data_IF_003776936690
#
_entry.id   IF_003776936690
#
_cell.length_a   1.000
_cell.length_b   1.000
_cell.length_c   1.000
_cell.angle_alpha   90.00
_cell.angle_beta   90.00
_cell.angle_gamma   90.00
#
_symmetry.space_group_name_H-M   'P 1'
#
loop_
_entity.id
_entity.type
_entity.pdbx_description
1 polymer ?
#
# COMPACT_ATOMS: atom_id res chain seq x y z
N UNK A 1 33.13 5.06 -13.27
CA UNK A 1 32.04 4.76 -12.12
C UNK A 1 31.50 6.00 -12.64
N UNK A 2 30.10 6.60 -12.44
CA UNK A 2 29.94 8.06 -12.46
C UNK A 2 29.51 8.58 -10.94
N UNK A 3 30.46 9.41 -10.69
CA UNK A 3 30.26 10.20 -9.07
C UNK A 3 29.39 11.07 -9.19
N UNK A 4 28.53 10.51 -8.14
CA UNK A 4 27.03 11.36 -8.39
C UNK A 4 27.77 12.62 -6.82
N UNK A 5 26.94 13.46 -7.56
CA UNK A 5 27.24 14.78 -6.52
C UNK A 5 26.05 14.67 -5.33
N UNK A 6 26.54 15.02 -4.23
CA UNK A 6 25.64 15.07 -2.71
C UNK A 6 24.65 15.46 -3.26
N UNK A 7 23.89 16.07 -4.10
CA UNK A 7 22.70 16.15 -4.30
C UNK A 7 21.18 15.75 -4.77
N UNK A 8 22.51 14.58 -6.14
CA UNK A 8 21.85 13.60 -6.60
C UNK A 8 21.56 13.00 -5.89
N UNK A 9 22.76 12.34 -4.94
CA UNK A 9 22.48 11.06 -4.13
C UNK A 9 21.23 11.10 -3.05
N UNK A 10 21.03 12.43 -2.45
CA UNK A 10 20.29 12.92 -1.15
C UNK A 10 18.98 12.79 -1.91
N UNK A 11 18.45 12.97 -3.60
CA UNK A 11 17.28 12.83 -4.17
C UNK A 11 17.23 11.64 -4.33
N UNK A 12 18.37 10.88 -4.84
CA UNK A 12 17.45 9.50 -4.84
C UNK A 12 17.48 8.44 -3.81
N UNK A 13 17.60 8.65 -2.62
CA UNK A 13 17.81 8.16 -1.10
C UNK A 13 16.26 8.92 -0.65
N UNK A 14 16.08 10.37 -0.77
CA UNK A 14 14.83 10.90 -0.19
C UNK A 14 13.47 10.08 -1.05
N UNK A 15 13.70 9.70 -2.35
CA UNK A 15 12.59 9.39 -3.22
C UNK A 15 12.04 7.62 -3.11
N UNK A 16 13.46 6.79 -2.14
CA UNK A 16 13.22 5.86 -1.97
C UNK A 16 12.86 5.73 -0.65
N UNK A 17 12.92 6.46 0.56
CA UNK A 17 12.12 6.51 1.76
C UNK A 17 11.00 7.09 1.66
N UNK A 18 10.54 7.81 0.50
CA UNK A 18 8.74 8.35 0.17
C UNK A 18 7.93 7.02 -0.28
N UNK A 19 9.09 6.25 -1.20
CA UNK A 19 7.87 5.15 -2.06
C UNK A 19 8.04 3.85 -1.64
N UNK A 20 9.01 3.37 -0.46
CA UNK A 20 9.70 2.43 0.16
C UNK A 20 9.00 1.88 1.33
N UNK A 21 7.59 2.41 1.61
CA UNK A 21 7.10 2.81 2.97
C UNK A 21 5.79 1.21 3.23
N UNK A 22 6.15 1.53 4.66
CA UNK A 22 4.47 -0.02 5.11
C UNK A 22 3.45 0.29 4.64
N UNK A 23 2.69 -0.42 3.97
CA UNK A 23 1.27 -0.34 3.65
C UNK A 23 0.26 -1.71 4.07
N UNK A 24 -0.68 -1.64 4.58
CA UNK A 24 -1.57 -2.59 5.32
C UNK A 24 -2.96 -2.38 4.00
N UNK A 25 -2.76 -4.06 3.76
CA UNK A 25 -3.56 -4.35 2.75
C UNK A 25 -3.83 -3.29 1.51
N UNK A 26 -4.53 -3.54 0.48
CA UNK A 26 -4.38 -2.95 -0.96
C UNK A 26 -4.77 -1.52 -0.41
N UNK A 27 -4.15 -0.87 -1.84
CA UNK A 27 -4.03 0.47 -1.42
C UNK A 27 -4.96 1.77 -1.59
N UNK A 28 -6.23 0.87 -2.17
CA UNK A 28 -7.27 1.87 -3.08
C UNK A 28 -8.04 1.69 -1.95
N UNK A 29 -8.85 0.59 -1.11
CA UNK A 29 -9.53 0.53 -0.19
C UNK A 29 -9.08 1.47 1.12
N UNK A 30 -7.65 1.21 1.59
CA UNK A 30 -7.66 2.17 2.25
C UNK A 30 -7.65 3.31 2.16
N UNK A 31 -7.08 4.04 0.88
CA UNK A 31 -7.49 5.72 0.27
C UNK A 31 -8.39 5.84 1.10
N UNK A 32 -9.78 5.00 0.49
CA UNK A 32 -11.44 5.53 0.88
C UNK A 32 -11.65 5.48 2.43
N UNK A 33 -10.86 4.54 3.00
CA UNK A 33 -10.91 4.28 4.71
C UNK A 33 -10.50 5.81 5.05
N UNK A 34 -9.04 6.14 4.83
CA UNK A 34 -8.22 7.71 5.01
C UNK A 34 -9.26 8.84 5.03
N UNK A 35 -10.10 8.90 3.33
CA UNK A 35 -10.86 10.26 3.69
C UNK A 35 -11.89 9.94 4.00
N UNK A 36 -12.67 8.35 4.73
CA UNK A 36 -13.90 8.47 5.62
C UNK A 36 -12.80 8.56 7.15
N UNK A 37 -12.07 8.77 7.58
CA UNK A 37 -10.89 8.54 8.93
C UNK A 37 -10.99 10.14 9.07
N UNK A 38 -10.56 11.03 7.95
CA UNK A 38 -10.19 12.61 8.10
C UNK A 38 -11.62 12.92 8.17
N UNK A 39 -12.36 12.44 7.62
CA UNK A 39 -13.85 13.66 7.50
C UNK A 39 -14.57 13.36 8.41
N UNK A 40 -14.39 12.23 9.20
CA UNK A 40 -14.99 11.90 10.98
C UNK A 40 -14.30 12.63 11.55
N UNK A 41 -12.97 12.93 11.70
CA UNK A 41 -12.12 13.93 12.49
C UNK A 41 -13.01 15.07 12.99
N UNK A 42 -12.93 15.91 11.38
CA UNK A 42 -13.52 17.00 11.02
C UNK A 42 -15.24 16.92 11.59
N UNK A 43 -15.61 16.02 11.43
CA UNK A 43 -17.20 16.06 11.85
C UNK A 43 -17.55 15.91 13.42
N UNK A 44 -16.15 15.49 14.31
CA UNK A 44 -16.14 15.09 15.54
C UNK A 44 -17.17 14.45 16.29
N UNK A 45 -18.11 13.40 15.67
CA UNK A 45 -19.07 12.78 15.92
C UNK A 45 -19.38 11.50 15.13
N UNK A 46 -19.74 10.60 15.41
CA UNK A 46 -20.38 9.29 14.55
C UNK A 46 -20.97 9.46 13.76
N UNK A 47 -20.69 9.10 12.05
CA UNK A 47 -21.68 9.47 10.98
C UNK A 47 -22.99 8.24 11.35
N UNK A 48 -24.20 9.14 10.49
CA UNK A 48 -25.60 8.66 10.00
C UNK A 48 -25.63 7.94 9.00
N UNK A 49 -24.91 8.50 7.86
CA UNK A 49 -24.57 8.08 6.60
C UNK A 49 -23.16 8.05 6.24
N UNK A 50 -23.07 7.50 5.02
CA UNK A 50 -22.06 8.40 4.27
C UNK A 50 -22.15 7.48 2.63
N UNK A 51 -21.38 8.78 2.18
CA UNK A 51 -21.68 8.89 0.57
C UNK A 51 -20.23 8.77 0.07
N UNK A 52 -19.87 7.64 -1.05
CA UNK A 52 -18.36 7.89 -0.85
C UNK A 52 -18.54 7.81 -2.27
N UNK A 53 -17.44 8.63 -3.44
CA UNK A 53 -17.59 8.53 -4.73
C UNK A 53 -15.69 8.11 -5.01
N UNK A 54 -15.74 7.31 -5.54
CA UNK A 54 -14.52 6.63 -6.11
C UNK A 54 -14.21 6.93 -8.05
N UNK A 55 -12.68 6.87 -8.48
CA UNK A 55 -12.31 6.88 -9.84
C UNK A 55 -13.32 5.04 -10.54
N UNK A 56 -13.12 5.24 -11.53
CA UNK A 56 -13.06 3.78 -11.88
C UNK A 56 -12.30 2.87 -11.72
N UNK A 57 -11.23 3.33 -11.93
CA UNK A 57 -9.60 2.75 -11.75
C UNK A 57 -9.67 2.38 -10.36
N UNK A 58 -9.82 3.10 -9.05
CA UNK A 58 -10.31 2.91 -8.00
C UNK A 58 -11.14 1.57 -7.83
N UNK A 59 -12.57 1.65 -7.79
CA UNK A 59 -13.45 0.90 -8.43
C UNK A 59 -13.26 -0.50 -8.59
N UNK A 60 -12.99 -0.70 -9.44
CA UNK A 60 -12.33 -1.99 -10.32
C UNK A 60 -10.89 -2.50 -9.22
N UNK A 61 -10.31 -2.17 -8.57
CA UNK A 61 -9.22 -2.22 -7.70
C UNK A 61 -9.56 -2.61 -6.17
N UNK A 62 -10.62 -1.61 -5.88
CA UNK A 62 -10.93 -1.58 -4.55
C UNK A 62 -11.99 -2.81 -4.54
N UNK A 63 -12.72 -3.00 -5.06
CA UNK A 63 -14.06 -3.78 -5.08
C UNK A 63 -14.08 -5.21 -4.13
N UNK A 64 -13.32 -6.11 -4.86
CA UNK A 64 -12.82 -7.44 -4.62
C UNK A 64 -12.15 -7.50 -3.35
N UNK A 65 -11.25 -6.89 -3.08
CA UNK A 65 -10.23 -7.07 -2.00
C UNK A 65 -10.63 -6.95 -0.67
N UNK A 66 -10.14 -7.58 0.36
CA UNK A 66 -10.43 -7.72 2.00
C UNK A 66 -10.15 -6.60 2.89
N UNK A 67 -10.76 -5.82 2.91
CA UNK A 67 -10.61 -4.62 3.51
C UNK A 67 -9.98 -5.54 5.24
N UNK A 68 -8.42 -4.66 5.53
CA UNK A 68 -7.84 -5.24 6.90
C UNK A 68 -8.41 -5.50 7.93
N UNK A 69 -8.12 -6.91 8.69
CA UNK A 69 -8.69 -6.65 10.01
C UNK A 69 -10.55 -6.91 10.31
N UNK A 70 -11.16 -6.82 8.85
CA UNK A 70 -12.56 -6.63 8.83
C UNK A 70 -13.62 -8.37 8.61
N UNK A 71 -12.54 -9.14 8.02
CA UNK A 71 -12.87 -10.29 7.13
C UNK A 71 -14.05 -9.72 5.63
N UNK A 72 -14.12 -8.77 5.59
CA UNK A 72 -15.21 -8.14 4.60
C UNK A 72 -14.44 -7.87 3.24
N UNK A 73 -15.39 -7.96 2.46
CA UNK A 73 -14.37 -7.16 0.77
C UNK A 73 -15.38 -5.43 0.45
N UNK A 74 -14.77 -5.15 0.28
CA UNK A 74 -15.05 -3.84 -0.67
C UNK A 74 -15.16 -2.76 -0.43
N UNK A 75 -15.33 -1.54 -0.63
CA UNK A 75 -15.19 -0.12 -0.40
C UNK A 75 -15.94 0.15 0.12
N UNK A 76 -17.59 -0.16 0.18
CA UNK A 76 -18.59 0.08 1.28
C UNK A 76 -17.86 0.04 3.11
N UNK A 77 -17.80 -1.44 2.66
CA UNK A 77 -16.60 -2.09 4.26
C UNK A 77 -15.47 -0.88 4.64
N UNK A 78 -14.42 -0.14 3.44
CA UNK A 78 -13.62 0.63 3.52
C UNK A 78 -14.07 2.44 4.03
N UNK A 79 -15.50 2.31 3.39
CA UNK A 79 -15.51 3.71 4.18
C UNK A 79 -16.23 3.58 5.51
N UNK A 80 -17.05 2.58 5.62
CA UNK A 80 -17.38 2.38 6.65
C UNK A 80 -16.82 2.29 7.76
N UNK A 81 -15.71 1.46 7.85
CA UNK A 81 -14.49 1.33 9.03
C UNK A 81 -13.56 2.49 9.06
N UNK A 82 -13.39 2.87 7.72
CA UNK A 82 -12.21 4.29 8.04
C UNK A 82 -13.30 5.58 9.39
N UNK A 83 -14.67 5.19 8.57
CA UNK A 83 -15.47 6.31 9.93
C UNK A 83 -15.40 6.17 10.81
N UNK A 84 -15.62 4.80 11.31
CA UNK A 84 -15.91 4.35 12.48
C UNK A 84 -14.57 4.28 13.62
N UNK A 85 -13.12 3.86 12.90
CA UNK A 85 -12.39 3.83 13.90
C UNK A 85 -10.68 3.84 12.90
N UNK A 86 -10.82 4.30 12.02
CA UNK A 86 -9.47 4.51 11.47
C UNK A 86 -9.39 5.64 11.68
N UNK A 87 -7.61 5.51 12.03
CA UNK A 87 -6.86 6.87 12.67
C UNK A 87 -6.48 7.46 11.29
N UNK A 88 -6.66 9.09 10.98
CA UNK A 88 -6.56 9.71 10.48
C UNK A 88 -5.03 10.52 9.93
N UNK A 89 -4.09 10.00 10.92
CA UNK A 89 -2.96 10.53 10.95
C UNK A 89 -1.92 9.46 10.58
N UNK A 90 -2.48 8.44 10.62
CA UNK A 90 -1.68 6.72 10.23
C UNK A 90 -1.46 6.18 8.83
N UNK A 91 -1.81 7.55 7.67
CA UNK A 91 -1.47 7.53 6.21
C UNK A 91 -2.04 5.85 5.86
N UNK A 92 -1.18 5.34 4.95
CA UNK A 92 -1.83 3.86 4.50
C UNK A 92 -1.89 2.80 5.69
N UNK A 93 -1.51 3.06 7.06
CA UNK A 93 -2.22 1.83 8.17
C UNK A 93 -3.28 2.53 8.95
N UNK A 94 -4.03 3.50 7.86
CA UNK A 94 -5.61 3.71 8.61
C UNK A 94 -6.35 3.04 9.39
N UNK A 95 -5.77 1.13 9.41
CA UNK A 95 -6.65 0.47 10.04
C UNK A 95 -6.18 -0.63 10.77
N UNK A 96 -4.60 -0.49 11.23
CA UNK A 96 -3.73 -0.69 11.84
C UNK A 96 -4.64 -1.73 13.59
N UNK A 97 -5.18 -1.06 14.10
CA UNK A 97 -5.76 -0.50 15.39
C UNK A 97 -7.40 -0.92 15.41
N UNK A 98 -7.64 -1.37 14.39
CA UNK A 98 -9.39 -1.72 14.44
C UNK A 98 -9.96 -2.63 15.42
N UNK A 99 -11.02 -2.57 15.97
CA UNK A 99 -11.62 -3.49 17.35
C UNK A 99 -12.33 -4.26 16.51
N UNK A 100 -12.88 -5.06 17.41
CA UNK A 100 -14.04 -6.34 16.50
C UNK A 100 -15.46 -5.37 16.65
N UNK A 101 -15.27 -4.46 18.06
CA UNK A 101 -16.92 -3.84 18.10
C UNK A 101 -16.84 -2.68 17.28
N UNK A 102 -15.92 -2.21 16.67
CA UNK A 102 -15.89 -1.32 15.52
C UNK A 102 -16.15 -1.64 13.95
N UNK A 103 -16.39 -3.25 13.62
CA UNK A 103 -16.07 -3.64 13.04
C UNK A 103 -17.56 -4.48 12.75
N UNK A 104 -18.33 -4.48 14.38
CA UNK A 104 -19.53 -4.77 13.84
C UNK A 104 -20.35 -3.50 13.83
N UNK A 105 -19.88 -2.91 14.20
CA UNK A 105 -20.53 -1.54 13.89
C UNK A 105 -21.11 -0.64 12.68
N UNK A 106 -19.54 -1.33 11.86
CA UNK A 106 -19.77 -0.99 10.18
C UNK A 106 -20.46 -2.10 9.79
N UNK A 107 -20.33 -3.02 9.95
CA UNK A 107 -21.18 -4.27 9.52
C UNK A 107 -23.05 -4.16 9.59
N UNK A 108 -22.93 -3.11 10.73
CA UNK A 108 -24.39 -2.64 10.97
C UNK A 108 -25.02 -1.90 10.19
N UNK A 109 -24.00 -0.71 10.20
CA UNK A 109 -24.10 0.41 9.34
C UNK A 109 -24.46 0.16 7.74
N UNK A 110 -23.12 -0.43 7.42
CA UNK A 110 -24.03 -1.22 5.75
C UNK A 110 -25.03 -2.17 6.08
N UNK A 111 -25.63 -3.13 6.80
CA UNK A 111 -26.43 -3.35 6.43
C UNK A 111 -27.97 -2.30 6.89
N UNK A 112 -27.89 -1.61 7.09
CA UNK A 112 -29.08 -0.76 7.45
C UNK A 112 -29.08 0.20 5.89
N UNK A 113 -28.03 0.19 4.99
CA UNK A 113 -27.84 0.59 3.84
C UNK A 113 -27.41 2.44 4.12
N UNK A 114 -27.02 2.78 4.85
CA UNK A 114 -26.21 4.02 4.99
C UNK A 114 -25.06 4.00 5.08
N UNK A 115 -24.81 3.01 4.10
CA UNK A 115 -22.90 3.52 3.35
C UNK A 115 -23.70 3.09 1.74
N UNK A 116 -22.91 4.14 0.86
CA UNK A 116 -23.16 4.31 -0.88
C UNK A 116 -22.21 4.44 -1.15
N UNK A 117 -21.38 3.97 -2.51
CA UNK A 117 -20.20 3.80 -2.98
C UNK A 117 -20.78 3.99 -4.61
N UNK A 118 -20.49 5.10 -5.32
CA UNK A 118 -20.79 5.71 -6.35
C UNK A 118 -18.93 5.91 -7.34
N UNK A 119 -19.24 5.61 -8.37
CA UNK A 119 -18.10 5.69 -9.35
C UNK A 119 -18.24 7.66 -9.71
N UNK A 120 -17.23 8.20 -10.06
CA UNK A 120 -17.33 9.30 -10.15
C UNK A 120 -16.32 9.57 -11.24
N UNK A 121 -16.72 10.05 -12.15
CA UNK A 121 -16.12 10.03 -13.40
C UNK A 121 -15.04 11.63 -13.60
N UNK A 122 -13.93 10.97 -13.89
CA UNK A 122 -12.86 11.78 -13.65
C UNK A 122 -11.74 12.01 -14.32
N UNK A 123 -10.57 12.47 -14.59
CA UNK A 123 -9.18 12.62 -15.24
C UNK A 123 -8.12 11.98 -14.03
N UNK A 124 -8.00 11.63 -13.23
CA UNK A 124 -7.45 11.19 -11.92
C UNK A 124 -7.93 9.54 -11.83
N UNK A 125 -6.87 9.06 -12.31
CA UNK A 125 -6.29 7.32 -12.12
C UNK A 125 -7.16 7.36 -10.83
N UNK A 126 -6.48 8.05 -9.76
CA UNK A 126 -6.68 7.82 -8.46
C UNK A 126 -7.75 8.99 -7.98
N UNK A 127 -8.58 8.67 -7.26
CA UNK A 127 -9.63 9.46 -6.54
C UNK A 127 -10.58 9.01 -5.75
N UNK A 128 -10.70 9.53 -3.98
CA UNK A 128 -11.29 8.69 -3.45
C UNK A 128 -12.22 10.18 -2.54
N UNK A 129 -13.58 10.35 -2.81
CA UNK A 129 -13.92 11.04 -1.80
C UNK A 129 -15.18 10.22 -0.75
N UNK A 130 -15.27 11.12 0.29
CA UNK A 130 -15.55 10.90 1.94
C UNK A 130 -17.10 11.72 1.99
N UNK A 131 -17.98 11.58 1.48
CA UNK A 131 -19.10 12.45 2.27
C UNK A 131 -19.91 12.01 3.71
N UNK A 132 -19.81 12.19 4.78
CA UNK A 132 -20.16 12.16 6.24
C UNK A 132 -20.90 12.77 6.40
N UNK A 133 -22.25 12.25 7.13
CA UNK A 133 -23.44 13.41 7.07
C UNK A 133 -23.95 13.11 8.73
N UNK A 134 -23.85 14.01 9.79
CA UNK A 134 -24.53 13.41 11.32
C UNK A 134 -25.40 14.74 11.47
N UNK A 135 -26.85 14.22 11.70
CA UNK A 135 -27.68 15.48 12.46
C UNK A 135 -27.58 16.55 10.80
N UNK A 136 -27.67 17.82 11.33
CA UNK A 136 -27.23 18.85 10.54
C UNK A 136 -26.05 19.34 9.87
N UNK A 137 -24.94 18.71 10.13
CA UNK A 137 -23.40 18.43 10.09
C UNK A 137 -23.53 17.67 8.35
N UNK A 138 -22.54 17.82 7.69
CA UNK A 138 -21.33 17.33 6.73
C UNK A 138 -20.49 17.68 6.61
N UNK A 139 -19.30 16.71 6.29
CA UNK A 139 -18.42 16.78 6.15
C UNK A 139 -17.63 15.92 4.45
N UNK A 140 -17.19 16.73 3.61
CA UNK A 140 -16.35 16.29 2.60
C UNK A 140 -14.67 16.06 2.82
N UNK A 141 -14.45 14.94 2.23
CA UNK A 141 -12.66 15.01 2.36
C UNK A 141 -12.74 14.30 0.64
N UNK A 142 -11.73 14.36 -0.45
CA UNK A 142 -11.10 14.13 -1.49
C UNK A 142 -9.51 14.00 -1.12
N UNK A 143 -9.31 12.81 -1.61
CA UNK A 143 -7.93 12.53 -1.69
C UNK A 143 -7.62 12.38 -3.24
N UNK A 144 -6.78 12.35 -3.70
CA UNK A 144 -6.99 12.21 -5.67
C UNK A 144 -4.62 12.51 -5.70
N UNK A 145 -4.91 12.02 -6.94
CA UNK A 145 -2.96 11.63 -7.82
C UNK A 145 -2.64 10.49 -6.47
N UNK A 146 -2.10 10.07 -5.39
CA UNK A 146 -1.51 9.62 -4.26
C UNK A 146 -2.37 9.23 -2.97
N UNK A 147 -2.26 7.72 -3.14
CA UNK A 147 -3.55 7.00 -1.72
C UNK A 147 -3.31 8.27 -0.60
N UNK A 148 -2.85 8.93 -0.30
CA UNK A 148 -2.50 10.12 1.32
C UNK A 148 -2.33 11.25 0.75
N UNK A 149 -2.81 11.53 -0.78
CA UNK A 149 -2.63 13.24 -0.57
C UNK A 149 -4.12 13.49 -0.45
N UNK A 150 -4.31 14.54 0.64
CA UNK A 150 -5.70 14.77 0.46
C UNK A 150 -5.92 16.41 0.10
N UNK A 151 -6.59 16.54 -1.04
CA UNK A 151 -6.69 17.89 -1.27
C UNK A 151 -7.60 18.78 -0.83
N UNK A 152 -8.95 18.63 -0.16
CA UNK A 152 -9.70 19.10 0.00
C UNK A 152 -9.94 18.55 1.42
N UNK A 153 -11.32 20.01 1.69
CA UNK A 153 -12.03 19.39 3.14
C UNK A 153 -12.98 20.34 3.30
N UNK A 154 -13.89 20.10 3.20
CA UNK A 154 -15.34 20.88 3.09
C UNK A 154 -16.39 21.03 4.29
N UNK A 155 -16.74 21.59 5.55
CA UNK A 155 -17.90 21.43 6.65
C UNK A 155 -18.75 22.32 6.50
N UNK A 156 -19.92 21.86 6.10
CA UNK A 156 -21.33 22.55 6.30
C UNK A 156 -21.28 23.39 4.91
N UNK A 157 -19.93 23.00 3.48
CA UNK A 157 -20.44 23.96 2.96
C UNK A 157 -19.15 25.07 2.93
N UNK A 158 -18.46 25.82 3.79
CA UNK A 158 -17.21 25.57 4.22
C UNK A 158 -15.76 25.17 4.06
N UNK A 159 -15.19 25.56 2.83
CA UNK A 159 -13.84 24.99 2.73
C UNK A 159 -12.84 25.43 4.02
N UNK A 160 -12.34 23.82 4.28
CA UNK A 160 -11.33 24.38 5.45
C UNK A 160 -9.59 24.18 5.14
N UNK A 161 -9.95 23.21 4.08
CA UNK A 161 -8.63 22.99 3.05
C UNK A 161 -8.36 22.61 1.71
N UNK A 162 -7.92 23.60 0.83
CA UNK A 162 -8.01 22.99 -0.57
C UNK A 162 -6.67 23.23 -1.26
N UNK A 163 -5.99 22.63 -1.60
CA UNK A 163 -4.85 22.40 -2.50
C UNK A 163 -5.21 21.99 -4.19
N UNK A 164 -4.18 22.68 -5.23
CA UNK A 164 -4.55 22.25 -6.11
C UNK A 164 -3.77 20.88 -6.50
N UNK A 165 -4.74 20.10 -7.25
CA UNK A 165 -4.28 18.47 -7.59
C UNK A 165 -3.71 19.11 -9.10
N UNK A 166 -2.84 19.33 -9.33
CA UNK A 166 -2.12 19.53 -10.44
C UNK A 166 -2.08 17.59 -10.76
N UNK A 167 -2.65 17.48 -11.72
CA UNK A 167 -2.44 16.21 -12.90
C UNK A 167 -0.56 16.47 -12.70
N UNK A 168 -0.53 15.26 -12.63
CA UNK A 168 0.94 15.02 -12.58
C UNK A 168 1.26 14.66 -14.66
N UNK A 169 0.97 15.79 -15.32
CA UNK A 169 1.76 15.77 -16.55
C UNK A 169 2.99 15.62 -16.52
N UNK A 170 3.69 14.13 -16.50
CA UNK A 170 4.43 14.35 -16.48
C UNK A 170 5.78 14.68 -15.78
N UNK A 171 6.92 13.68 -15.04
CA UNK A 171 8.02 13.45 -14.10
C UNK A 171 8.94 14.37 -14.84
N UNK A 172 8.65 15.81 -15.45
CA UNK A 172 9.63 16.59 -15.41
C UNK A 172 11.10 17.00 -14.76
N UNK A 173 10.37 16.74 -13.24
CA UNK A 173 11.15 17.08 -12.23
C UNK A 173 11.64 15.93 -11.47
N UNK A 174 11.39 14.40 -11.60
CA UNK A 174 12.42 13.41 -11.28
C UNK A 174 13.69 13.72 -11.33
N UNK A 175 14.31 12.74 -10.39
CA UNK A 175 15.75 13.16 -10.76
C UNK A 175 15.82 12.15 -11.55
N UNK A 176 15.20 10.94 -11.39
CA UNK A 176 15.22 10.08 -12.84
C UNK A 176 15.28 10.34 -13.93
N UNK A 177 14.54 11.67 -14.36
CA UNK A 177 14.56 11.61 -15.90
C UNK A 177 15.79 11.97 -16.57
N UNK A 178 17.24 12.30 -15.67
CA UNK A 178 18.48 12.40 -16.26
C UNK A 178 19.32 11.18 -15.96
N UNK A 179 18.93 9.87 -15.16
CA UNK A 179 19.61 9.12 -15.35
C UNK A 179 19.30 7.66 -15.73
N UNK A 180 20.48 6.39 -15.90
CA UNK A 180 20.18 5.75 -16.57
C UNK A 180 20.23 4.27 -15.27
N UNK A 181 19.45 3.39 -16.08
CA UNK A 181 19.63 1.77 -15.30
C UNK A 181 21.12 1.73 -14.72
N UNK A 182 21.94 1.83 -15.56
CA UNK A 182 23.35 1.78 -15.53
C UNK A 182 24.05 2.61 -14.13
N UNK A 183 23.10 4.12 -14.25
CA UNK A 183 23.44 5.07 -12.89
C UNK A 183 22.98 4.23 -11.90
N UNK A 184 21.51 3.98 -11.98
CA UNK A 184 21.24 2.71 -10.83
C UNK A 184 21.41 2.50 -10.40
N UNK A 185 22.39 1.07 -11.38
CA UNK A 185 23.11 -0.16 -10.78
C UNK A 185 24.17 0.25 -9.82
N UNK A 186 25.30 1.22 -10.71
CA UNK A 186 26.51 1.75 -10.11
C UNK A 186 26.27 2.47 -8.63
N UNK A 187 25.20 3.25 -8.68
CA UNK A 187 25.00 3.76 -7.24
C UNK A 187 24.60 2.66 -6.11
N UNK A 188 23.78 1.93 -6.14
CA UNK A 188 23.35 1.28 -5.67
C UNK A 188 24.85 -0.09 -4.93
N UNK A 189 25.50 -0.06 -5.82
CA UNK A 189 26.96 -0.25 -5.39
C UNK A 189 27.99 0.24 -4.66
N UNK A 190 27.89 1.60 -4.83
CA UNK A 190 28.97 2.58 -4.73
C UNK A 190 28.28 2.77 -3.17
N UNK A 191 26.72 3.70 -3.37
CA UNK A 191 26.65 4.29 -2.13
C UNK A 191 26.82 3.71 -0.28
N UNK A 192 27.59 4.58 0.21
CA UNK A 192 27.49 4.23 1.61
C UNK A 192 26.86 3.50 2.36
N UNK A 193 27.18 1.95 2.67
CA UNK A 193 25.83 0.87 3.39
C UNK A 193 24.49 1.81 4.48
N UNK A 194 25.70 2.62 5.16
CA UNK A 194 24.72 3.09 6.38
C UNK A 194 23.51 3.73 6.04
N UNK A 195 23.86 4.57 4.80
CA UNK A 195 22.77 5.21 3.88
C UNK A 195 21.64 4.33 3.46
N UNK A 196 22.05 2.90 3.35
CA UNK A 196 20.64 2.21 2.74
C UNK A 196 20.40 1.33 3.37
N UNK A 197 20.90 0.97 4.89
CA UNK A 197 19.96 -0.24 5.70
C UNK A 197 18.90 -0.33 5.96
N UNK A 198 18.46 0.94 6.25
CA UNK A 198 16.87 1.08 6.19
C UNK A 198 15.80 0.37 5.28
N UNK A 199 16.70 -0.33 4.16
CA UNK A 199 16.10 -1.20 3.04
C UNK A 199 15.77 -2.69 3.80
N UNK A 200 16.61 -2.70 4.91
CA UNK A 200 16.70 -3.99 5.73
C UNK A 200 14.61 -4.49 5.86
N UNK A 201 14.28 -3.06 6.67
CA UNK A 201 12.89 -3.38 7.07
C UNK A 201 11.98 -3.87 5.74
N UNK A 202 12.26 -3.63 4.88
CA UNK A 202 11.41 -4.44 3.20
C UNK A 202 11.60 -6.20 4.31
N UNK A 203 12.51 -6.85 3.61
CA UNK A 203 12.89 -8.14 4.16
C UNK A 203 12.37 -8.53 5.13
N UNK A 204 12.40 -8.06 6.63
CA UNK A 204 11.45 -8.14 7.59
C UNK A 204 10.15 -8.07 7.39
N UNK A 205 9.31 -7.16 7.18
CA UNK A 205 7.78 -6.77 7.01
C UNK A 205 7.19 -7.88 5.83
N UNK A 206 8.57 -7.88 4.75
CA UNK A 206 7.46 -8.75 3.78
C UNK A 206 7.85 -10.37 3.67
N UNK A 207 8.84 -10.93 4.71
CA UNK A 207 9.05 -12.65 5.66
C UNK A 207 7.97 -12.76 5.97
N UNK A 208 7.89 -11.76 7.19
CA UNK A 208 6.97 -12.17 8.35
C UNK A 208 5.08 -12.59 6.98
N UNK A 209 5.03 -11.10 6.52
CA UNK A 209 3.69 -11.75 5.58
C UNK A 209 3.99 -13.06 4.64
N UNK A 210 4.95 -13.51 4.14
CA UNK A 210 5.15 -14.43 3.57
C UNK A 210 4.76 -15.73 4.65
N UNK A 211 5.48 -15.63 5.84
CA UNK A 211 5.52 -16.74 6.71
C UNK A 211 3.47 -16.96 6.90
N UNK A 212 3.40 -15.63 7.89
CA UNK A 212 1.91 -15.17 7.69
C UNK A 212 0.80 -16.46 6.56
N UNK A 213 1.45 -16.08 5.17
CA UNK A 213 0.58 -17.14 4.09
C UNK A 213 0.62 -18.28 4.34
N UNK A 214 1.99 -18.60 4.64
CA UNK A 214 1.81 -20.20 4.85
C UNK A 214 1.72 -20.62 5.15
N UNK A 215 1.22 -19.91 6.69
CA UNK A 215 0.80 -20.50 8.05
C UNK A 215 -1.06 -20.40 8.08
N UNK A 216 -1.30 -19.51 7.33
CA UNK A 216 -3.10 -19.45 7.62
C UNK A 216 -3.66 -19.29 6.24
N UNK A 217 -5.19 -19.28 6.07
CA UNK A 217 -5.77 -19.84 5.02
C UNK A 217 -5.89 -18.84 4.54
N UNK A 218 -5.10 -17.89 3.30
CA UNK A 218 -5.03 -16.10 2.96
C UNK A 218 -5.66 -16.40 1.51
N UNK A 219 -6.06 -15.77 0.83
CA UNK A 219 -6.30 -15.03 -0.69
C UNK A 219 -6.63 -16.65 -1.98
N UNK A 220 -5.56 -16.55 -2.56
CA UNK A 220 -5.77 -17.81 -3.95
C UNK A 220 -4.89 -19.21 -3.61
N UNK A 221 -4.71 -18.82 -1.93
CA UNK A 221 -3.38 -20.42 -1.56
C UNK A 221 -2.34 -20.92 -2.62
N UNK A 222 -2.03 -20.10 -3.85
CA UNK A 222 -0.97 -20.22 -4.88
C UNK A 222 0.47 -20.87 -3.92
N UNK A 223 1.07 -20.02 -2.93
CA UNK A 223 2.49 -20.66 -2.10
C UNK A 223 2.39 -21.61 -1.38
N UNK A 224 1.28 -21.89 -0.64
CA UNK A 224 0.65 -22.92 -0.17
C UNK A 224 -0.04 -24.40 -0.97
N UNK A 225 -0.03 -24.15 -1.87
CA UNK A 225 -0.57 -25.71 -2.79
C UNK A 225 0.18 -25.57 -3.64
N UNK A 226 1.43 -25.18 -4.08
CA UNK A 226 2.97 -25.23 -4.19
C UNK A 226 3.70 -25.84 -3.38
N UNK A 227 3.78 -25.37 -1.77
CA UNK A 227 3.99 -26.12 -1.02
C UNK A 227 3.67 -27.61 -0.81
N UNK A 228 2.60 -27.76 -0.98
CA UNK A 228 1.76 -29.09 -0.83
C UNK A 228 1.87 -30.18 -1.86
N UNK A 229 2.55 -29.26 -2.98
CA UNK A 229 2.90 -30.02 -3.89
C UNK A 229 4.05 -30.83 -4.08
N UNK A 230 5.24 -29.81 -3.49
CA UNK A 230 6.79 -30.42 -3.22
C UNK A 230 6.13 -31.76 -2.40
N UNK A 231 5.42 -31.61 -0.98
CA UNK A 231 5.37 -32.39 -0.35
C UNK A 231 4.78 -33.97 -0.48
N UNK A 232 4.54 -33.61 -1.36
CA UNK A 232 3.23 -34.73 -2.66
C UNK A 232 4.86 -35.28 -3.13
N UNK A 233 5.69 -34.96 -3.14
CA UNK A 233 6.80 -35.23 -4.31
C UNK A 233 5.96 -35.22 -6.14
N UNK A 234 4.98 -34.53 -6.43
CA UNK A 234 4.76 -33.66 -7.61
C UNK A 234 5.67 -32.85 -8.24
N UNK A 235 6.45 -31.76 -7.50
CA UNK A 235 7.03 -30.88 -8.22
C UNK A 235 8.17 -30.78 -7.30
N UNK A 236 9.90 -30.41 -7.46
CA UNK A 236 11.00 -29.97 -7.01
C UNK A 236 10.83 -29.32 -6.05
N UNK A 237 11.35 -29.62 -5.08
CA UNK A 237 11.94 -28.25 -3.89
C UNK A 237 12.93 -27.56 -4.42
N UNK A 238 12.84 -26.37 -5.53
CA UNK A 238 14.32 -26.39 -6.01
C UNK A 238 14.17 -24.16 -5.97
N UNK A 239 15.29 -23.36 -6.34
CA UNK A 239 15.49 -22.53 -5.78
C UNK A 239 14.26 -21.47 -6.73
N UNK A 240 13.36 -22.02 -8.03
CA UNK A 240 12.48 -21.16 -8.53
C UNK A 240 11.28 -21.32 -7.60
N UNK A 241 11.02 -22.79 -7.46
CA UNK A 241 9.53 -22.95 -6.56
C UNK A 241 9.80 -22.39 -5.11
N UNK A 242 10.64 -21.98 -4.34
CA UNK A 242 10.96 -21.44 -3.15
C UNK A 242 10.85 -20.07 -3.67
N UNK A 243 11.21 -19.71 -3.95
CA UNK A 243 10.99 -17.55 -4.79
C UNK A 243 9.13 -17.53 -5.02
N UNK A 244 8.56 -18.20 -5.96
CA UNK A 244 7.32 -18.37 -6.30
C UNK A 244 6.28 -18.46 -4.75
N UNK A 245 6.85 -19.63 -4.11
CA UNK A 245 6.18 -19.59 -3.02
C UNK A 245 6.07 -18.69 -1.87
N UNK A 246 7.31 -18.02 -1.59
CA UNK A 246 7.21 -17.25 -0.37
C UNK A 246 7.16 -15.65 -1.41
N UNK A 247 6.94 -15.35 -2.33
CA UNK A 247 6.45 -14.53 -2.96
C UNK A 247 4.78 -14.59 -2.84
N UNK A 248 4.37 -15.43 -3.42
CA UNK A 248 2.68 -15.45 -3.98
C UNK A 248 2.60 -15.60 -2.25
N UNK A 249 2.89 -16.41 -1.32
CA UNK A 249 2.67 -16.53 0.10
C UNK A 249 2.13 -14.94 0.64
N UNK A 250 2.99 -14.09 0.59
CA UNK A 250 2.84 -12.96 0.75
C UNK A 250 1.84 -11.97 0.27
N UNK A 251 1.54 -12.24 -1.15
CA UNK A 251 1.12 -11.80 -1.88
C UNK A 251 -0.60 -11.92 -1.46
N UNK A 252 -0.77 -13.39 -0.93
CA UNK A 252 -1.64 -13.85 -0.51
C UNK A 252 -2.79 -13.76 0.81
N UNK A 253 -1.46 -13.92 1.53
CA UNK A 253 -1.69 -13.04 3.17
C UNK A 253 -2.22 -11.55 2.56
N UNK A 254 -1.76 -10.66 2.33
CA UNK A 254 -2.09 -9.06 2.50
C UNK A 254 -3.14 -8.97 1.39
N UNK A 255 -3.30 -9.33 -0.04
CA UNK A 255 -4.69 -9.39 -0.28
C UNK A 255 -6.11 -10.51 0.51
N UNK A 256 -5.87 -11.32 1.22
CA UNK A 256 -6.52 -11.61 2.09
C UNK A 256 -6.68 -10.78 3.75
N UNK A 257 -5.83 -9.84 3.42
CA UNK A 257 -6.71 -9.19 4.71
C UNK A 257 -5.68 -9.44 6.16
N UNK A 258 -4.38 -9.82 5.69
CA UNK A 258 -4.06 -10.17 7.30
C UNK A 258 -3.49 -8.96 7.54
N UNK A 259 -3.47 -9.27 9.13
CA UNK A 259 -3.10 -8.04 10.15
C UNK A 259 -1.74 -7.82 9.83
N UNK A 260 -0.57 -7.95 8.64
CA UNK A 260 0.81 -7.62 8.84
C UNK A 260 0.86 -6.39 7.84
N UNK A 261 2.10 -5.59 7.81
CA UNK A 261 2.17 -4.84 6.53
C UNK A 261 2.96 -5.45 5.37
N UNK A 262 3.07 -4.97 4.31
CA UNK A 262 3.96 -5.23 3.81
C UNK A 262 4.56 -4.05 3.43
N UNK A 263 5.47 -4.22 3.11
CA UNK A 263 6.65 -2.78 2.60
C UNK A 263 6.70 -2.78 0.73
N UNK A 264 6.06 -1.75 0.56
CA UNK A 264 5.14 -1.29 -0.93
C UNK A 264 6.14 -0.83 -1.08
N UNK A 265 6.33 -0.34 -2.30
CA UNK A 265 7.03 -0.04 -3.78
C UNK A 265 6.30 0.92 -4.46
N UNK A 266 6.70 1.97 -4.84
CA UNK A 266 5.69 3.08 -5.53
C UNK A 266 4.00 2.87 -5.29
N UNK A 267 3.78 3.44 -3.98
CA UNK A 267 2.64 3.13 -3.63
C UNK A 267 1.32 1.30 -3.23
N UNK A 268 2.36 0.42 -3.83
CA UNK A 268 1.89 -0.82 -4.13
C UNK A 268 2.44 -1.70 -2.96
N UNK A 269 1.98 -2.66 -2.47
CA UNK A 269 2.61 -3.93 -1.39
C UNK A 269 3.05 -4.73 -2.18
N UNK A 270 2.03 -5.15 -3.04
CA UNK A 270 2.29 -6.65 -4.23
C UNK A 270 3.88 -6.22 -4.72
N UNK A 271 4.10 -4.96 -5.39
CA UNK A 271 5.21 -4.27 -6.27
C UNK A 271 6.51 -4.60 -5.08
N UNK A 272 6.24 -4.00 -4.34
CA UNK A 272 7.67 -4.15 -2.89
C UNK A 272 7.46 -5.39 -2.25
N UNK A 273 6.42 -6.71 -1.83
CA UNK A 273 6.62 -7.94 -2.10
C UNK A 273 7.48 -8.46 -3.37
N UNK A 274 7.30 -8.18 -4.64
CA UNK A 274 8.11 -8.30 -5.67
C UNK A 274 9.37 -7.92 -6.17
N UNK A 275 9.57 -6.71 -5.37
CA UNK A 275 11.16 -6.49 -5.06
C UNK A 275 11.63 -6.69 -4.02
N UNK A 276 11.26 -7.27 -2.99
CA UNK A 276 11.73 -7.90 -1.75
C UNK A 276 11.98 -9.95 -1.77
N UNK A 277 11.06 -10.24 -2.27
CA UNK A 277 10.53 -11.84 -1.86
C UNK A 277 12.12 -12.67 -2.76
N UNK A 278 11.99 -11.90 -4.41
CA UNK A 278 12.94 -13.19 -4.93
C UNK A 278 14.38 -12.72 -4.16
N UNK A 279 14.44 -11.65 -4.19
CA UNK A 279 16.08 -11.24 -3.45
C UNK A 279 16.42 -11.65 -2.08
N UNK A 280 14.75 -11.74 -1.24
CA UNK A 280 15.38 -12.70 -0.06
C UNK A 280 15.84 -14.05 -0.14
N UNK A 281 15.08 -14.87 -0.89
CA UNK A 281 14.99 -16.32 -0.85
C UNK A 281 16.49 -16.19 -2.16
N UNK A 282 16.80 -15.78 -3.06
CA UNK A 282 17.67 -15.82 -3.43
C UNK A 282 19.23 -15.83 -2.73
N UNK A 283 19.25 -14.56 -1.94
CA UNK A 283 20.21 -14.54 -0.98
C UNK A 283 20.57 -15.25 0.45
N UNK A 284 19.23 -16.04 0.54
CA UNK A 284 19.71 -16.93 1.27
C UNK A 284 20.08 -18.28 0.97
N UNK A 285 19.52 -18.45 -0.74
CA UNK A 285 20.13 -19.89 -1.06
C UNK A 285 21.75 -19.70 -1.51
N UNK A 286 22.02 -18.49 -1.36
CA UNK A 286 23.23 -17.96 -1.78
C UNK A 286 24.42 -18.03 -0.31
N UNK A 287 23.84 -17.94 0.61
CA UNK A 287 24.30 -17.69 1.73
C UNK A 287 25.51 -16.39 1.69
N UNK A 288 24.29 -15.48 1.18
CA UNK A 288 24.69 -14.21 0.81
C UNK A 288 25.14 -13.22 2.19
N UNK A 289 26.25 -12.45 2.04
CA UNK A 289 26.70 -11.70 3.25
C UNK A 289 25.74 -10.38 3.33
N UNK A 290 25.26 -10.15 5.01
CA UNK A 290 24.23 -9.04 5.05
C UNK A 290 24.49 -7.46 4.07
N UNK A 291 25.85 -6.97 3.64
CA UNK A 291 25.94 -6.31 2.71
C UNK A 291 25.53 -6.46 1.20
N UNK A 292 25.64 -7.88 0.99
CA UNK A 292 25.47 -8.08 -0.51
C UNK A 292 23.79 -7.72 -0.70
N UNK A 293 23.19 -8.88 0.96
CA UNK A 293 21.42 -8.43 0.79
C UNK A 293 20.83 -7.19 0.96
N UNK A 294 21.76 -6.41 1.29
CA UNK A 294 21.18 -4.65 1.63
C UNK A 294 21.54 -3.87 0.10
N UNK A 295 22.23 -3.95 -0.50
CA UNK A 295 22.97 -3.57 -1.94
C UNK A 295 21.75 -3.93 -2.77
N UNK A 296 21.64 -5.58 -3.07
CA UNK A 296 20.57 -5.91 -3.89
C UNK A 296 19.22 -5.99 -3.41
N UNK A 297 18.89 -5.73 -2.45
CA UNK A 297 17.45 -5.37 -2.05
C UNK A 297 17.07 -3.40 -2.14
N UNK A 298 18.13 -2.66 -1.89
CA UNK A 298 18.04 -1.74 -2.84
C UNK A 298 18.24 -1.14 -4.00
N UNK A 299 19.13 -2.08 -4.93
CA UNK A 299 19.10 -2.02 -6.03
C UNK A 299 17.41 -2.38 -6.60
N UNK A 300 16.82 -3.83 -6.31
CA UNK A 300 15.27 -4.06 -6.72
C UNK A 300 14.41 -2.71 -6.06
N UNK A 301 14.51 -2.41 -5.12
CA UNK A 301 13.86 -1.67 -5.00
C UNK A 301 13.94 -0.12 -5.83
N UNK A 302 14.89 0.06 -5.87
CA UNK A 302 15.16 1.33 -6.87
C UNK A 302 15.11 1.44 -8.40
N UNK A 303 15.48 0.34 -8.91
CA UNK A 303 14.99 -0.15 -10.12
C UNK A 303 13.52 -0.11 -10.47
N UNK A 304 12.79 -0.53 -9.38
CA UNK A 304 11.08 -0.46 -9.62
C UNK A 304 10.69 0.78 -9.59
N UNK A 305 10.96 1.48 -8.83
CA UNK A 305 10.85 3.31 -8.97
C UNK A 305 11.22 3.87 -9.89
N UNK A 306 12.24 3.49 -10.72
CA UNK A 306 13.34 4.47 -11.56
C UNK A 306 12.38 3.55 -13.07
N UNK A 307 11.84 3.04 -12.87
CA UNK A 307 10.82 1.79 -13.83
C UNK A 307 9.40 3.06 -14.08
N UNK A 308 9.40 3.35 -12.99
CA UNK A 308 7.74 3.78 -12.84
C UNK A 308 7.80 5.26 -13.11
N UNK A 309 8.98 5.81 -13.14
CA UNK A 309 9.30 7.30 -13.10
C UNK A 309 9.42 7.51 -14.28
#
# INVERSE_FOLDING_TARGET
MKTFDHQTENDILRVVQEEVVPALGCTEPISLALASATARHYLGQLPERIEAKVSPNLMKNGMGVTVPNTGTVGLTMAAAIGAIGGDPTAGLEVLKNISTEQVALAKQMISEQKVNVAIFDTEHILYSEATLFAANQQVTVRIAAHHTNVIYIEKNGEVIFSVPCLVESENANSVFAHLTAKDIYDFSLSVELDKIRFIQEAAKLNSALSQEGLRTDYGLHIGRTLQKQIGKGLISDDLLNRIVIETTAASDARMGGANLPAMSNSGSGNQGITATMPVVVVARHLQASEEQQIRALFLSHLMAIYIHS
#
